data_IF_426655960970
#
_entry.id   IF_426655960970
#
_cell.length_a   1.000
_cell.length_b   1.000
_cell.length_c   1.000
_cell.angle_alpha   90.00
_cell.angle_beta   90.00
_cell.angle_gamma   90.00
#
_symmetry.space_group_name_H-M   'P 1'
#
loop_
_entity.id
_entity.type
_entity.pdbx_description
1 polymer ?
#
# COMPACT_ATOMS: atom_id res chain seq x y z
N UNK A 1 -71.40 21.64 2.69
CA UNK A 1 -69.61 21.61 2.16
C UNK A 1 -68.82 21.59 3.26
N UNK A 2 -68.45 20.77 3.88
CA UNK A 2 -67.46 20.90 5.66
C UNK A 2 -66.09 20.08 4.71
N UNK A 3 -65.37 21.14 4.78
CA UNK A 3 -63.74 20.99 4.30
C UNK A 3 -63.20 20.33 5.79
N UNK A 4 -62.60 19.28 5.46
CA UNK A 4 -61.69 18.29 6.07
C UNK A 4 -60.14 19.22 6.71
N UNK A 5 -59.74 19.48 7.26
CA UNK A 5 -58.24 19.99 7.81
C UNK A 5 -57.73 18.76 7.87
N UNK A 6 -56.57 18.52 6.96
CA UNK A 6 -55.12 17.82 7.82
C UNK A 6 -54.17 18.15 8.39
N UNK A 7 -54.19 17.67 9.07
CA UNK A 7 -53.15 17.75 10.49
C UNK A 7 -52.14 16.82 10.03
N UNK A 8 -50.86 17.58 9.32
CA UNK A 8 -49.73 16.93 9.03
C UNK A 8 -48.95 16.93 10.44
N UNK A 9 -48.87 15.41 10.90
CA UNK A 9 -48.02 15.13 12.48
C UNK A 9 -46.38 15.38 11.36
N UNK A 10 -45.31 16.31 11.79
CA UNK A 10 -44.14 16.37 11.56
C UNK A 10 -43.08 15.64 12.42
N UNK A 11 -43.24 14.29 11.67
CA UNK A 11 -42.17 13.38 13.17
C UNK A 11 -40.90 14.13 13.01
N UNK A 12 -40.22 14.71 13.94
CA UNK A 12 -39.02 15.05 14.76
C UNK A 12 -37.98 13.99 14.62
N UNK A 13 -37.53 13.59 13.40
CA UNK A 13 -36.32 12.56 13.43
C UNK A 13 -34.68 13.21 14.94
N UNK A 14 -35.09 12.69 15.58
CA UNK A 14 -34.24 13.21 16.61
C UNK A 14 -32.94 12.17 16.28
N UNK A 15 -31.74 13.08 15.98
CA UNK A 15 -30.44 12.49 15.57
C UNK A 15 -29.81 12.40 17.04
N UNK A 16 -29.77 11.32 17.54
CA UNK A 16 -29.16 10.78 18.74
C UNK A 16 -27.57 11.91 18.39
N UNK A 17 -27.51 12.69 19.66
CA UNK A 17 -25.87 13.14 19.50
C UNK A 17 -24.96 12.19 20.00
N UNK A 18 -24.26 12.60 18.81
CA UNK A 18 -22.63 11.26 19.16
C UNK A 18 -22.34 11.59 20.90
N UNK A 19 -22.73 10.37 21.20
CA UNK A 19 -22.30 10.41 23.02
C UNK A 19 -20.48 10.33 22.55
N UNK A 20 -20.13 11.45 22.76
CA UNK A 20 -18.31 11.60 23.52
C UNK A 20 -18.00 10.63 24.80
N UNK A 21 -17.19 9.37 23.90
CA UNK A 21 -16.98 8.09 25.12
C UNK A 21 -16.73 9.03 26.43
N UNK A 22 -16.73 8.32 27.57
CA UNK A 22 -16.16 8.78 28.73
C UNK A 22 -14.99 8.93 29.31
N UNK A 23 -14.41 9.78 29.66
CA UNK A 23 -12.70 9.75 29.87
C UNK A 23 -11.72 8.74 30.50
N UNK A 24 -13.10 8.02 31.29
CA UNK A 24 -12.72 6.99 32.21
C UNK A 24 -12.58 5.59 31.01
N UNK A 25 -13.51 5.80 29.99
CA UNK A 25 -13.68 4.49 28.93
C UNK A 25 -12.38 5.06 28.26
N UNK A 26 -11.92 6.31 27.52
CA UNK A 26 -10.64 6.82 27.09
C UNK A 26 -9.60 6.28 28.05
N UNK A 27 -9.05 6.33 29.09
CA UNK A 27 -8.17 6.01 30.11
C UNK A 27 -7.98 4.40 29.91
N UNK A 28 -9.53 3.93 29.61
CA UNK A 28 -9.23 2.19 29.94
C UNK A 28 -8.56 2.01 28.59
N UNK A 29 -8.90 2.43 27.51
CA UNK A 29 -8.55 2.16 25.98
C UNK A 29 -6.88 2.08 26.31
N UNK A 30 -6.88 3.41 26.24
CA UNK A 30 -4.89 4.07 26.71
C UNK A 30 -4.29 2.45 27.43
N UNK A 31 -4.89 2.25 28.60
CA UNK A 31 -4.37 1.41 29.35
C UNK A 31 -4.56 0.24 28.60
N UNK A 32 -5.33 -0.33 27.94
CA UNK A 32 -5.26 -1.59 27.54
C UNK A 32 -4.59 -1.47 25.97
N UNK A 33 -3.72 -0.65 25.66
CA UNK A 33 -3.10 -0.28 24.67
C UNK A 33 -4.03 -0.53 23.19
N UNK A 34 -5.32 -0.15 23.59
CA UNK A 34 -6.01 -0.77 22.35
C UNK A 34 -6.48 0.20 21.30
N UNK A 35 -5.66 1.63 21.83
CA UNK A 35 -5.51 2.83 20.87
C UNK A 35 -4.72 3.17 20.22
N UNK A 36 -3.36 2.15 20.16
CA UNK A 36 -2.00 1.74 19.45
C UNK A 36 -2.60 1.10 18.02
N UNK A 37 -2.81 2.10 17.01
CA UNK A 37 -2.56 1.58 15.55
C UNK A 37 -0.94 1.29 15.56
N UNK A 38 -0.59 -0.24 15.38
CA UNK A 38 0.25 -0.96 15.27
C UNK A 38 1.07 -0.07 14.12
N UNK A 39 1.57 0.93 13.66
CA UNK A 39 2.55 0.83 12.87
C UNK A 39 3.37 -0.31 12.47
N UNK A 40 3.00 -1.11 10.87
CA UNK A 40 3.87 -2.27 10.96
C UNK A 40 4.62 -1.71 10.28
N UNK A 41 5.63 -2.05 11.30
CA UNK A 41 7.34 -2.04 11.20
C UNK A 41 7.58 -3.25 10.48
N UNK A 42 7.44 -3.40 9.34
CA UNK A 42 7.96 -3.46 8.46
C UNK A 42 9.21 -3.21 8.66
N UNK A 43 9.88 -4.21 8.62
CA UNK A 43 11.64 -3.87 8.69
C UNK A 43 11.91 -3.24 7.47
N UNK A 44 12.45 -2.02 7.67
CA UNK A 44 12.68 -1.64 6.64
C UNK A 44 14.47 -1.56 7.12
N UNK A 45 14.47 -2.71 6.80
CA UNK A 45 16.07 -3.14 7.04
C UNK A 45 17.14 -1.81 5.82
N UNK A 46 17.38 -1.05 6.39
CA UNK A 46 18.20 0.00 5.57
C UNK A 46 19.13 -0.79 5.54
N UNK A 47 19.63 -1.54 4.90
CA UNK A 47 20.51 -1.62 3.66
C UNK A 47 20.42 -0.47 2.83
N UNK A 48 21.46 0.26 2.72
CA UNK A 48 21.84 0.91 1.92
C UNK A 48 22.39 0.39 0.40
N UNK A 49 21.14 -0.04 -0.35
CA UNK A 49 21.05 -0.61 -1.85
C UNK A 49 21.56 0.31 -2.59
N UNK A 50 22.49 -0.05 -3.70
CA UNK A 50 22.59 0.59 -4.53
C UNK A 50 21.68 0.92 -5.83
N UNK A 51 21.06 2.28 -6.29
CA UNK A 51 20.25 2.94 -6.63
C UNK A 51 20.00 2.51 -7.99
N UNK A 52 19.36 2.18 -8.87
CA UNK A 52 18.76 1.62 -9.74
C UNK A 52 17.68 2.22 -10.94
N UNK A 53 18.16 2.64 -11.81
CA UNK A 53 17.24 3.19 -13.09
C UNK A 53 17.50 2.64 -14.30
N UNK A 54 16.82 1.85 -14.86
CA UNK A 54 16.72 1.86 -16.08
C UNK A 54 15.35 1.85 -17.04
N UNK A 55 15.57 1.98 -18.32
CA UNK A 55 14.43 2.10 -18.89
C UNK A 55 14.22 1.60 -19.86
N UNK A 56 13.46 0.29 -20.50
CA UNK A 56 14.22 -0.63 -21.71
C UNK A 56 12.76 -1.28 -21.97
N UNK A 57 12.63 -2.21 -23.27
CA UNK A 57 11.53 -3.00 -23.63
C UNK A 57 9.54 -2.33 -22.98
N UNK A 58 10.02 -1.52 -22.93
CA UNK A 58 8.69 -0.30 -22.32
C UNK A 58 8.59 -0.30 -20.94
N UNK A 59 9.88 -1.43 -20.54
CA UNK A 59 9.95 -1.27 -18.91
C UNK A 59 10.70 0.36 -18.17
N UNK A 60 10.43 0.62 -17.37
CA UNK A 60 11.12 1.57 -16.42
C UNK A 60 10.99 0.98 -15.26
N UNK A 61 12.37 0.78 -14.95
CA UNK A 61 12.20 0.37 -13.29
C UNK A 61 13.16 0.76 -12.40
N UNK A 62 12.69 1.45 -11.63
CA UNK A 62 13.50 2.41 -10.13
C UNK A 62 13.12 1.52 -9.11
N UNK A 63 14.54 1.53 -8.28
CA UNK A 63 14.86 0.94 -7.51
C UNK A 63 15.57 2.29 -6.43
N UNK A 64 15.26 2.78 -5.42
CA UNK A 64 15.84 4.27 -4.32
C UNK A 64 16.74 3.52 -3.59
N UNK A 65 17.91 4.50 -2.78
CA UNK A 65 18.76 3.23 -1.96
C UNK A 65 18.25 2.97 -0.60
N UNK A 66 16.97 3.48 -0.65
CA UNK A 66 15.67 2.42 0.67
C UNK A 66 15.20 1.39 0.58
N UNK A 67 15.50 0.53 -0.51
CA UNK A 67 15.25 -0.41 -1.33
C UNK A 67 13.40 -0.54 -2.08
N UNK A 68 12.87 0.96 -2.09
CA UNK A 68 11.82 0.81 -2.52
C UNK A 68 11.65 0.71 -4.00
N UNK A 69 11.03 -0.08 -4.94
CA UNK A 69 11.41 -0.56 -5.88
C UNK A 69 10.00 -0.22 -6.95
N UNK A 70 10.24 0.49 -7.89
CA UNK A 70 8.92 1.07 -9.16
C UNK A 70 8.99 0.42 -10.61
N UNK A 71 8.02 -0.39 -10.75
CA UNK A 71 7.93 -0.45 -12.19
C UNK A 71 6.87 0.55 -12.95
N UNK A 72 7.11 1.03 -14.08
CA UNK A 72 6.15 1.77 -14.87
C UNK A 72 5.17 3.08 -14.36
N UNK A 73 5.92 3.22 -12.96
CA UNK A 73 5.46 4.51 -12.13
C UNK A 73 4.50 3.76 -10.84
N UNK A 74 4.19 2.17 -11.34
CA UNK A 74 3.63 1.89 -9.82
C UNK A 74 4.41 1.33 -8.55
N UNK A 75 4.38 1.09 -7.48
CA UNK A 75 4.71 0.39 -6.68
C UNK A 75 5.23 -0.94 -6.90
N UNK A 76 6.46 -1.87 -6.68
CA UNK A 76 6.52 -3.50 -6.84
C UNK A 76 6.77 -3.85 -5.74
N UNK A 77 6.51 -5.24 -5.62
CA UNK A 77 6.20 -5.81 -4.38
C UNK A 77 8.08 -6.50 -4.83
N UNK A 78 8.92 -6.78 -3.55
CA UNK A 78 9.69 -7.55 -3.48
C UNK A 78 9.23 -9.13 -3.14
N UNK A 79 9.24 -9.75 -4.31
CA UNK A 79 8.79 -11.56 -4.72
C UNK A 79 9.90 -12.69 -3.70
N UNK A 80 11.24 -12.22 -4.42
CA UNK A 80 12.00 -13.07 -4.14
C UNK A 80 13.32 -12.07 -4.24
N UNK A 81 13.71 -12.57 -2.94
CA UNK A 81 15.75 -12.12 -2.33
C UNK A 81 16.61 -13.73 -1.91
N UNK A 82 17.40 -13.94 -3.01
CA UNK A 82 17.97 -14.65 -2.87
C UNK A 82 19.72 -14.45 -3.06
N UNK A 83 20.53 -15.29 -3.08
CA UNK A 83 21.94 -15.33 -3.13
C UNK A 83 22.38 -14.26 -4.53
N UNK A 84 21.73 -15.00 -5.64
CA UNK A 84 21.92 -14.70 -7.02
C UNK A 84 20.96 -13.70 -7.20
N UNK A 85 20.17 -13.12 -6.46
CA UNK A 85 18.89 -12.54 -7.32
C UNK A 85 17.90 -11.68 -6.85
N UNK A 86 17.51 -10.54 -6.96
CA UNK A 86 15.91 -10.34 -6.29
C UNK A 86 15.35 -9.44 -7.29
N UNK A 87 13.86 -10.52 -7.18
CA UNK A 87 12.69 -10.25 -8.44
C UNK A 87 11.88 -9.27 -7.70
N UNK A 88 11.34 -8.09 -8.45
CA UNK A 88 10.26 -7.57 -8.26
C UNK A 88 9.31 -7.55 -9.40
N UNK A 89 7.69 -7.26 -8.64
CA UNK A 89 6.69 -7.33 -9.56
C UNK A 89 6.15 -6.35 -9.68
N UNK A 90 5.03 -5.91 -10.74
CA UNK A 90 4.34 -5.16 -10.31
C UNK A 90 2.91 -5.67 -11.65
N UNK A 91 1.65 -5.92 -10.87
CA UNK A 91 0.96 -6.50 -11.99
C UNK A 91 1.18 -7.47 -12.60
N UNK A 92 1.71 -7.75 -14.46
CA UNK A 92 1.87 -8.44 -15.18
C UNK A 92 3.65 -8.77 -15.39
N UNK A 93 4.34 -7.64 -14.90
CA UNK A 93 5.34 -6.84 -15.32
C UNK A 93 6.33 -8.00 -14.16
N UNK A 94 7.72 -8.52 -14.16
CA UNK A 94 8.31 -8.73 -13.27
C UNK A 94 10.09 -8.40 -13.52
N UNK A 95 10.60 -7.89 -12.84
CA UNK A 95 12.23 -7.58 -13.67
C UNK A 95 12.96 -8.93 -12.15
N UNK A 96 13.82 -9.03 -12.72
CA UNK A 96 14.49 -9.36 -12.03
C UNK A 96 16.02 -9.46 -11.85
N UNK A 97 16.78 -8.32 -10.94
CA UNK A 97 17.90 -8.17 -10.75
C UNK A 97 19.13 -8.94 -9.78
N UNK A 98 19.92 -9.01 -10.73
CA UNK A 98 20.91 -10.14 -10.87
C UNK A 98 21.74 -9.33 -9.72
N UNK A 99 22.76 -10.00 -8.85
CA UNK A 99 23.59 -9.50 -7.67
C UNK A 99 25.37 -9.21 -8.80
N UNK A 100 25.08 -9.83 -9.95
CA UNK A 100 25.94 -9.69 -10.72
C UNK A 100 25.54 -8.57 -11.99
N UNK A 101 24.60 -7.72 -11.74
CA UNK A 101 24.34 -6.46 -12.06
C UNK A 101 23.33 -6.81 -13.57
N UNK A 102 23.21 -7.56 -13.93
CA UNK A 102 22.36 -8.25 -14.78
C UNK A 102 20.84 -7.72 -14.62
N UNK A 103 20.40 -7.28 -15.12
CA UNK A 103 18.33 -6.97 -15.19
C UNK A 103 17.86 -7.36 -16.52
N UNK A 104 16.96 -8.33 -15.80
CA UNK A 104 15.92 -8.90 -17.02
C UNK A 104 14.53 -8.26 -16.54
N UNK A 105 13.66 -8.66 -17.82
CA UNK A 105 12.05 -8.06 -17.68
C UNK A 105 11.37 -9.62 -17.87
N UNK A 106 10.51 -9.77 -17.60
CA UNK A 106 9.25 -10.85 -17.94
C UNK A 106 7.98 -10.10 -17.63
N UNK A 107 7.15 -10.97 -19.25
CA UNK A 107 5.98 -9.84 -18.91
C UNK A 107 4.75 -11.17 -19.24
N UNK A 108 3.86 -11.31 -18.03
CA UNK A 108 2.68 -12.36 -18.09
C UNK A 108 3.56 -13.67 -17.66
N UNK A 109 4.78 -13.86 -17.27
CA UNK A 109 5.72 -15.11 -17.04
C UNK A 109 6.87 -15.60 -17.91
N UNK A 110 6.55 -14.64 -19.28
CA UNK A 110 7.31 -14.93 -20.72
C UNK A 110 8.29 -14.07 -20.28
N UNK A 111 9.33 -14.43 -21.06
CA UNK A 111 10.60 -13.99 -20.31
C UNK A 111 10.61 -12.13 -22.40
N UNK A 112 10.90 -11.16 -21.66
CA UNK A 112 10.82 -9.96 -22.50
C UNK A 112 12.26 -9.55 -22.97
N UNK A 113 12.95 -10.12 -22.07
CA UNK A 113 14.55 -9.38 -22.64
C UNK A 113 15.09 -8.66 -21.37
N UNK A 114 16.37 -7.99 -21.59
CA UNK A 114 17.55 -7.80 -21.05
C UNK A 114 16.92 -6.19 -20.65
N UNK A 115 17.20 -5.94 -19.88
CA UNK A 115 17.03 -3.80 -19.75
C UNK A 115 18.41 -3.53 -19.06
N UNK A 116 19.39 -4.06 -18.73
CA UNK A 116 20.91 -4.13 -18.47
C UNK A 116 21.96 -4.90 -18.15
#
# INVERSE_FOLDING_TARGET
MKKLIIIAALVASTVAPAHAISEAYRRQLQHDHKTMVSEVNAPVNGSTVKPIHVKKLGVDFKRGADGIAYINGSPAANDENNAEAQTYSAGLISVVVYKNGKINAMKEGKYLGRLK
#
